data_IF_542432517957
#
_entry.id   IF_542432517957
#
_cell.length_a   1.000
_cell.length_b   1.000
_cell.length_c   1.000
_cell.angle_alpha   90.00
_cell.angle_beta   90.00
_cell.angle_gamma   90.00
#
_symmetry.space_group_name_H-M   'P 1'
#
loop_
_entity.id
_entity.type
_entity.pdbx_description
1 polymer ?
#
# COMPACT_ATOMS: atom_id res chain seq x y z
N UNK A 1 -15.26 4.81 -10.90
CA UNK A 1 -14.03 5.73 -11.19
C UNK A 1 -13.55 7.33 -11.17
N UNK A 2 -14.60 8.23 -11.32
CA UNK A 2 -13.99 9.62 -11.51
C UNK A 2 -13.82 9.67 -10.27
N UNK A 3 -14.22 9.62 -8.71
CA UNK A 3 -13.65 9.85 -7.74
C UNK A 3 -12.49 9.70 -7.56
N UNK A 4 -11.85 8.44 -8.23
CA UNK A 4 -10.49 7.36 -7.67
C UNK A 4 -9.21 8.61 -8.72
N UNK A 5 -9.92 8.74 -9.87
CA UNK A 5 -8.93 9.93 -11.22
C UNK A 5 -8.81 11.27 -10.72
N UNK A 6 -10.15 12.17 -9.82
CA UNK A 6 -9.94 12.89 -9.29
C UNK A 6 -8.87 12.86 -7.94
N UNK A 7 -8.55 11.87 -7.39
CA UNK A 7 -7.65 11.60 -5.79
C UNK A 7 -6.54 11.35 -6.81
N UNK A 8 -6.52 10.52 -7.76
CA UNK A 8 -5.11 10.62 -8.22
C UNK A 8 -4.45 11.55 -8.39
N UNK A 9 -5.23 12.40 -9.58
CA UNK A 9 -4.29 13.25 -10.04
C UNK A 9 -4.11 14.79 -8.51
N UNK A 10 -5.03 14.47 -8.08
CA UNK A 10 -4.61 15.44 -6.98
C UNK A 10 -3.27 15.33 -5.86
N UNK A 11 -3.47 13.86 -5.49
CA UNK A 11 -2.38 13.51 -4.66
C UNK A 11 -0.99 12.90 -4.94
N UNK A 12 -1.54 12.27 -6.33
CA UNK A 12 -0.15 11.06 -6.60
C UNK A 12 0.40 11.83 -8.16
N UNK A 13 1.45 13.03 -8.01
CA UNK A 13 1.86 13.55 -8.83
C UNK A 13 3.12 13.31 -8.75
N UNK A 14 3.83 12.54 -7.44
CA UNK A 14 5.01 11.81 -7.83
C UNK A 14 5.22 10.82 -8.78
N UNK A 15 3.79 9.80 -8.69
CA UNK A 15 3.30 8.58 -9.74
C UNK A 15 3.19 8.97 -11.26
N UNK A 16 2.41 9.91 -11.28
CA UNK A 16 1.95 10.23 -12.82
C UNK A 16 2.87 11.27 -13.24
N UNK A 17 3.71 12.12 -13.04
CA UNK A 17 4.65 12.73 -13.41
C UNK A 17 5.88 12.25 -13.60
N UNK A 18 6.63 11.27 -13.30
CA UNK A 18 7.57 10.19 -13.22
C UNK A 18 7.24 9.38 -14.71
N UNK A 19 7.78 9.46 -15.50
CA UNK A 19 7.38 8.70 -16.52
C UNK A 19 8.08 6.95 -16.20
N UNK A 20 8.88 6.67 -15.28
CA UNK A 20 9.08 5.41 -15.17
C UNK A 20 8.05 4.35 -14.99
N UNK A 21 7.14 5.09 -14.18
CA UNK A 21 5.86 4.70 -13.78
C UNK A 21 4.40 4.69 -15.04
N UNK A 22 3.76 4.09 -15.52
CA UNK A 22 2.58 3.91 -16.49
C UNK A 22 1.19 3.03 -15.58
N UNK A 23 0.30 3.58 -16.38
CA UNK A 23 -1.21 2.94 -15.81
C UNK A 23 -1.24 1.22 -16.76
N UNK A 24 -1.01 0.09 -16.35
CA UNK A 24 -1.14 -1.00 -16.58
C UNK A 24 -2.20 -1.54 -16.69
N UNK A 25 -3.41 -1.23 -15.16
CA UNK A 25 -4.51 -2.08 -14.95
C UNK A 25 -5.93 -0.76 -14.64
N UNK A 26 -6.51 -1.41 -15.04
CA UNK A 26 -7.78 -0.39 -14.28
C UNK A 26 -9.33 -0.88 -14.37
N UNK A 27 -9.86 -1.17 -13.27
CA UNK A 27 -10.93 -1.82 -12.58
C UNK A 27 -12.02 -0.95 -12.37
N UNK A 28 -13.23 -1.56 -12.75
CA UNK A 28 -14.53 -0.26 -12.00
C UNK A 28 -15.71 -1.24 -12.34
N UNK A 29 -16.62 -1.31 -10.85
CA UNK A 29 -18.13 -1.67 -11.36
C UNK A 29 -18.96 -1.15 -12.22
N UNK A 30 -18.53 0.16 -12.67
CA UNK A 30 -19.38 1.18 -12.96
C UNK A 30 -20.63 1.99 -12.31
N UNK A 31 -19.94 1.28 -11.25
CA UNK A 31 -20.49 2.59 -9.98
C UNK A 31 -19.83 3.68 -9.57
N UNK A 32 -19.92 4.77 -9.60
CA UNK A 32 -19.27 6.33 -9.99
C UNK A 32 -18.57 6.06 -8.43
N UNK A 33 -19.11 5.97 -7.54
CA UNK A 33 -18.65 5.86 -6.39
C UNK A 33 -18.00 4.70 -5.60
N UNK A 34 -18.08 3.91 -6.04
CA UNK A 34 -17.52 2.12 -5.25
C UNK A 34 -16.88 1.42 -6.23
N UNK A 35 -15.79 0.30 -5.38
CA UNK A 35 -15.72 -0.80 -6.63
C UNK A 35 -14.49 0.19 -8.33
N UNK A 36 -13.57 1.03 -7.74
CA UNK A 36 -12.80 1.13 -8.75
C UNK A 36 -11.14 1.10 -8.30
N UNK A 37 -10.32 0.34 -9.08
CA UNK A 37 -8.66 0.17 -8.95
C UNK A 37 -8.28 0.50 -10.38
N UNK A 38 -7.06 1.57 -10.05
CA UNK A 38 -5.91 1.86 -10.67
C UNK A 38 -4.72 1.41 -10.56
N UNK A 39 -4.16 0.66 -11.39
CA UNK A 39 -2.60 -0.05 -11.06
C UNK A 39 -1.46 0.85 -11.61
N UNK A 40 -0.46 0.96 -11.49
CA UNK A 40 0.66 1.96 -12.30
C UNK A 40 2.12 0.80 -11.28
N UNK A 41 2.74 0.39 -12.81
CA UNK A 41 3.58 -0.43 -12.67
C UNK A 41 5.37 0.60 -13.23
N UNK A 42 6.14 0.60 -12.28
CA UNK A 42 7.54 1.47 -12.31
C UNK A 42 8.56 0.38 -12.45
N UNK A 43 9.64 0.16 -12.81
CA UNK A 43 10.88 -0.64 -12.83
C UNK A 43 11.06 -1.44 -11.25
N UNK A 44 10.65 -0.89 -10.06
CA UNK A 44 10.82 -1.67 -8.98
C UNK A 44 9.72 -1.87 -8.62
N UNK A 45 8.53 -0.65 -8.51
CA UNK A 45 7.60 -0.79 -7.72
C UNK A 45 6.18 -0.74 -8.21
N UNK A 46 5.36 -1.44 -8.36
CA UNK A 46 3.99 -1.35 -8.26
C UNK A 46 3.38 -0.73 -7.51
N UNK A 47 2.13 0.07 -7.86
CA UNK A 47 1.63 1.04 -7.03
C UNK A 47 0.11 0.30 -7.31
N UNK A 48 -0.86 0.30 -6.50
CA UNK A 48 -2.51 -0.25 -6.26
C UNK A 48 -3.22 0.68 -5.83
N UNK A 49 -4.14 1.75 -6.42
CA UNK A 49 -4.57 3.14 -5.97
C UNK A 49 -6.43 2.53 -5.82
N UNK A 50 -7.01 2.25 -4.84
CA UNK A 50 -8.74 1.46 -4.83
C UNK A 50 -9.58 2.24 -4.61
N UNK A 51 -10.48 2.58 -4.55
CA UNK A 51 -11.59 3.11 -4.11
C UNK A 51 -12.83 1.83 -3.85
N UNK A 52 -12.91 1.49 -2.32
CA UNK A 52 -13.50 0.55 -1.72
C UNK A 52 -14.27 1.47 -0.84
N UNK A 53 -15.66 1.08 -1.46
CA UNK A 53 -17.21 1.55 -1.01
C UNK A 53 -16.49 3.23 -0.14
N UNK A 54 -15.86 4.29 -1.10
CA UNK A 54 -15.85 5.41 -0.68
C UNK A 54 -14.42 5.43 -0.06
N UNK A 55 -13.79 4.66 0.64
CA UNK A 55 -12.53 4.60 1.31
C UNK A 55 -11.36 4.31 0.37
N UNK A 56 -10.68 5.22 0.24
CA UNK A 56 -9.77 5.34 -0.88
C UNK A 56 -8.07 4.67 -0.19
N UNK A 57 -7.73 3.73 -0.95
CA UNK A 57 -6.60 2.77 0.06
C UNK A 57 -5.27 2.67 -1.27
N UNK A 58 -4.22 2.75 -0.69
CA UNK A 58 -2.98 2.71 -1.19
C UNK A 58 -1.90 1.25 -0.72
N UNK A 59 -1.35 0.75 -1.91
CA UNK A 59 -1.05 -0.45 -1.90
C UNK A 59 0.41 -0.38 -2.63
N UNK A 60 1.45 -1.35 -2.47
CA UNK A 60 2.36 -1.25 -3.02
C UNK A 60 2.75 -2.97 -2.93
N UNK A 61 3.57 -3.40 -4.30
CA UNK A 61 4.30 -4.52 -4.20
C UNK A 61 5.45 -4.57 -4.99
N UNK A 62 6.60 -5.42 -5.11
CA UNK A 62 7.75 -5.63 -5.52
C UNK A 62 7.10 -6.04 -7.27
N UNK A 63 7.72 -4.77 -8.03
CA UNK A 63 6.81 -5.27 -9.55
C UNK A 63 7.52 -6.62 -10.19
N UNK A 64 8.47 -7.53 -10.06
CA UNK A 64 9.18 -8.46 -10.30
C UNK A 64 8.19 -9.44 -9.61
N UNK A 65 7.51 -9.34 -8.38
CA UNK A 65 6.43 -10.19 -7.64
C UNK A 65 5.29 -9.97 -7.35
N UNK A 66 5.08 -9.38 -8.66
CA UNK A 66 3.60 -8.82 -8.54
C UNK A 66 2.32 -10.28 -8.61
N UNK A 67 2.25 -10.36 -7.13
CA UNK A 67 0.92 -11.97 -7.03
C UNK A 67 -0.09 -11.02 -6.33
N UNK A 68 -1.17 -11.68 -6.29
CA UNK A 68 -2.56 -10.49 -5.24
C UNK A 68 -2.21 -10.85 -3.82
N UNK A 69 -1.09 -11.59 -3.22
CA UNK A 69 -0.24 -12.31 -1.63
C UNK A 69 0.52 -11.39 -1.55
N UNK A 70 1.20 -10.47 -2.38
CA UNK A 70 2.02 -9.46 -2.67
C UNK A 70 2.10 -7.85 -2.74
N UNK A 71 0.60 -7.52 -1.74
CA UNK A 71 0.65 -6.28 -1.86
C UNK A 71 0.46 -5.75 -1.04
N UNK A 72 0.92 -4.65 -0.31
CA UNK A 72 1.26 -4.45 1.36
C UNK A 72 0.97 -2.53 1.40
N UNK A 73 0.19 -2.38 2.52
CA UNK A 73 -0.05 -0.57 2.71
C UNK A 73 0.97 -0.55 3.25
N UNK A 74 1.05 1.20 2.52
CA UNK A 74 2.20 2.16 2.67
C UNK A 74 2.43 2.17 4.18
N UNK A 75 1.70 2.29 5.07
CA UNK A 75 1.75 2.41 6.96
C UNK A 75 2.60 0.87 7.25
N UNK A 76 2.26 -0.24 6.47
CA UNK A 76 2.55 -1.74 7.00
C UNK A 76 4.04 -0.70 6.52
N UNK A 77 4.45 -0.82 5.46
CA UNK A 77 6.02 -0.45 5.56
C UNK A 77 6.84 0.24 6.30
N UNK A 78 5.99 1.61 6.20
CA UNK A 78 6.19 2.67 7.66
C UNK A 78 6.67 2.07 8.93
N UNK A 79 5.67 1.32 9.31
CA UNK A 79 6.25 0.66 10.40
C UNK A 79 7.24 -0.54 10.13
N UNK A 80 7.21 -1.29 9.26
CA UNK A 80 8.66 -1.96 9.11
C UNK A 80 9.85 -0.82 8.70
N UNK A 81 9.68 -0.30 8.50
CA UNK A 81 11.08 0.67 7.80
C UNK A 81 11.55 1.38 9.66
N UNK A 82 10.59 2.03 9.90
CA UNK A 82 11.00 2.55 11.05
C UNK A 82 11.17 2.14 12.53
N UNK A 83 10.69 0.31 12.26
CA UNK A 83 11.29 -0.28 13.35
C UNK A 83 9.97 0.10 14.38
N UNK A 84 8.80 0.76 14.03
CA UNK A 84 7.56 1.05 14.97
C UNK A 84 7.11 -0.25 15.58
N UNK A 85 6.26 -0.31 16.92
CA UNK A 85 5.64 -1.65 17.54
C UNK A 85 4.25 -1.76 17.56
N UNK A 86 4.03 -0.49 16.98
CA UNK A 86 1.89 -0.44 16.50
C UNK A 86 2.22 0.36 14.95
N UNK A 87 1.16 -0.29 14.50
CA UNK A 87 1.01 0.35 13.07
C UNK A 87 0.08 1.43 13.20
N UNK A 88 0.73 2.75 12.72
CA UNK A 88 -0.33 3.70 12.33
C UNK A 88 -0.46 3.75 11.30
N UNK A 89 -2.28 3.70 11.22
CA UNK A 89 -2.95 3.64 9.37
C UNK A 89 -3.26 5.25 9.35
N UNK A 90 -2.28 5.44 8.28
CA UNK A 90 -2.68 6.61 7.14
C UNK A 90 -3.76 6.52 6.58
N UNK A 91 -4.24 7.66 6.14
CA UNK A 91 -4.78 8.34 4.63
C UNK A 91 -3.75 7.60 3.69
N UNK A 92 -4.37 7.52 2.37
CA UNK A 92 -3.64 7.29 0.96
C UNK A 92 -2.75 8.45 0.69
N UNK A 93 -3.52 9.93 1.44
CA UNK A 93 -3.02 11.09 0.90
C UNK A 93 -1.96 10.90 1.75
N UNK A 94 -1.65 10.78 2.69
CA UNK A 94 -0.35 10.93 4.25
C UNK A 94 -0.03 10.02 3.67
N UNK A 95 0.22 8.59 3.15
CA UNK A 95 0.56 7.69 2.91
C UNK A 95 1.80 8.03 1.67
N UNK A 96 1.32 8.36 0.24
CA UNK A 96 1.67 8.87 -0.86
C UNK A 96 3.17 10.38 0.00
N UNK A 97 2.16 10.76 0.96
CA UNK A 97 3.63 11.85 0.76
C UNK A 97 4.32 11.22 2.46
N UNK A 98 4.17 10.34 2.77
CA UNK A 98 5.38 9.90 3.29
C UNK A 98 6.05 9.23 2.32
N UNK A 99 5.59 8.57 1.63
CA UNK A 99 6.71 7.98 0.56
C UNK A 99 6.91 8.89 -0.33
N UNK A 100 7.17 10.07 -0.78
CA UNK A 100 7.60 11.55 -1.24
C UNK A 100 9.34 11.59 -0.24
N UNK A 101 8.65 11.81 0.29
CA UNK A 101 9.75 11.74 1.52
C UNK A 101 11.20 10.19 1.78
N UNK A 102 10.42 9.07 1.94
CA UNK A 102 11.09 8.27 1.92
C UNK A 102 10.90 7.24 0.61
N UNK A 103 10.82 7.62 -0.35
CA UNK A 103 10.55 6.36 -1.76
C UNK A 103 11.97 5.60 -1.64
N UNK A 104 13.12 6.59 -1.72
CA UNK A 104 14.62 5.41 -1.91
C UNK A 104 14.58 4.47 -1.01
N UNK A 105 14.09 4.63 0.19
CA UNK A 105 14.09 3.56 1.33
C UNK A 105 13.26 2.44 0.90
N UNK A 106 11.78 2.71 0.41
CA UNK A 106 10.84 2.04 -0.33
C UNK A 106 11.38 1.10 -1.55
N UNK A 107 11.71 1.95 -2.43
CA UNK A 107 12.62 0.93 -3.58
C UNK A 107 13.90 0.14 -3.21
N UNK A 108 14.56 0.26 -2.17
CA UNK A 108 15.55 0.09 -1.97
C UNK A 108 15.30 -1.18 -1.04
N UNK A 109 14.19 -1.34 -0.30
CA UNK A 109 13.38 -2.45 0.16
C UNK A 109 13.49 -3.94 -0.73
N UNK A 110 12.82 -3.75 -2.21
CA UNK A 110 12.62 -4.14 -3.36
C UNK A 110 13.57 -4.16 -4.30
N UNK A 111 14.71 -3.63 -4.23
CA UNK A 111 15.67 -3.58 -5.03
C UNK A 111 16.13 -4.63 -5.69
N UNK A 112 15.97 -5.69 -4.81
CA UNK A 112 16.78 -7.10 -5.60
C UNK A 112 16.07 -8.28 -5.71
N UNK A 113 16.06 -9.25 -6.21
CA UNK A 113 15.32 -9.95 -5.85
C UNK A 113 15.29 -11.24 -4.57
N UNK A 114 16.58 -11.28 -4.36
CA UNK A 114 16.67 -12.31 -3.23
C UNK A 114 16.08 -11.61 -1.63
N UNK A 115 16.22 -9.75 -1.55
CA UNK A 115 15.97 -9.22 -0.59
C UNK A 115 14.19 -8.57 -0.66
N UNK A 116 14.01 -8.73 -1.76
CA UNK A 116 12.44 -8.91 -1.99
C UNK A 116 11.44 -9.96 -1.73
N UNK A 117 12.18 -11.27 -1.59
CA UNK A 117 11.25 -12.12 -1.29
C UNK A 117 11.23 -12.31 0.03
N UNK A 118 12.55 -12.32 1.07
CA UNK A 118 12.52 -11.78 2.19
C UNK A 118 12.06 -10.74 2.88
N UNK A 119 11.53 -9.45 2.19
CA UNK A 119 11.28 -8.02 2.46
C UNK A 119 9.63 -8.85 2.34
N UNK A 120 9.28 -9.54 1.45
CA UNK A 120 7.64 -9.71 1.63
C UNK A 120 6.99 -11.00 2.54
N UNK A 121 8.07 -11.84 2.94
CA UNK A 121 7.80 -12.52 4.02
C UNK A 121 7.67 -11.86 5.46
N UNK A 122 8.38 -11.17 5.54
CA UNK A 122 8.63 -10.43 7.00
C UNK A 122 7.62 -9.34 6.52
N UNK A 123 7.47 -8.90 5.72
CA UNK A 123 6.10 -7.83 5.69
C UNK A 123 4.65 -8.35 6.09
N UNK A 124 4.46 -9.64 5.52
CA UNK A 124 3.49 -10.85 5.97
C UNK A 124 3.42 -10.82 7.23
N UNK A 125 4.54 -11.82 7.83
CA UNK A 125 4.77 -11.77 9.42
C UNK A 125 4.41 -10.67 9.89
N UNK A 126 4.50 -9.51 9.74
CA UNK A 126 4.34 -8.39 10.65
C UNK A 126 3.06 -7.58 10.71
N UNK A 127 2.22 -8.06 9.38
CA UNK A 127 0.61 -8.39 9.26
C UNK A 127 0.14 -8.88 10.17
N UNK A 128 0.45 -10.14 10.30
CA UNK A 128 -0.19 -11.29 10.99
C UNK A 128 0.23 -10.62 12.81
N UNK A 129 1.00 -10.30 12.81
CA UNK A 129 1.67 -9.99 14.24
C UNK A 129 0.59 -8.96 14.30
N UNK A 130 0.35 -8.12 13.63
CA UNK A 130 -0.65 -6.71 13.80
C UNK A 130 -2.00 -6.98 14.42
N UNK A 131 -2.49 -7.96 13.28
CA UNK A 131 -3.81 -8.39 13.11
C UNK A 131 -3.76 -9.63 14.84
N UNK A 132 -3.13 -9.96 15.14
CA UNK A 132 -3.30 -10.69 16.32
C UNK A 132 -3.33 -9.86 17.75
N UNK A 133 -1.96 -9.01 17.63
CA UNK A 133 -2.16 -7.66 18.55
C UNK A 133 -3.43 -7.03 18.96
N UNK A 134 -4.03 -6.78 17.71
CA UNK A 134 -5.31 -5.64 17.87
C UNK A 134 -6.10 -7.10 17.94
N UNK A 135 -6.70 -8.24 17.79
CA UNK A 135 -7.62 -8.66 17.96
C UNK A 135 -7.61 -9.07 19.90
N UNK A 136 -6.17 -9.15 19.81
CA UNK A 136 -5.85 -9.33 21.73
C UNK A 136 -6.44 -8.54 22.42
N UNK A 137 -6.12 -7.04 21.70
CA UNK A 137 -6.62 -5.82 22.72
C UNK A 137 -8.13 -5.52 22.38
N UNK A 138 -8.86 -5.69 21.47
CA UNK A 138 -10.29 -5.99 21.49
C UNK A 138 -10.76 -6.99 22.68
N UNK A 139 -10.68 -8.10 22.42
CA UNK A 139 -10.94 -8.90 23.49
C UNK A 139 -10.93 -8.41 24.98
N UNK A 140 -9.56 -8.23 25.16
CA UNK A 140 -9.31 -7.18 26.56
C UNK A 140 -10.25 -6.80 26.60
N UNK A 141 -11.05 -5.60 25.60
CA UNK A 141 -11.52 -4.35 26.11
C UNK A 141 -12.89 -4.82 25.90
N UNK A 142 -13.08 -6.12 25.64
CA UNK A 142 -14.34 -6.72 25.63
C UNK A 142 -14.87 -7.51 27.11
N UNK A 143 -13.74 -7.80 27.97
CA UNK A 143 -13.63 -8.26 29.02
C UNK A 143 -13.92 -9.64 28.75
N UNK A 144 -13.35 -10.24 27.60
CA UNK A 144 -13.21 -11.79 27.20
C UNK A 144 -11.52 -12.71 27.73
N UNK A 145 -11.62 -12.10 28.30
CA UNK A 145 -10.39 -12.83 28.95
C UNK A 145 -10.54 -13.18 30.53
#
# INVERSE_FOLDING_TARGET
MKTLLEYFLKYFDLLYLDPRYHITDSISSGVATNNASLTLTGPILSWQLANDRGQILLSVAPTRLETSDKWFSVSLIKQYLNGDDEIEYLSAAEEIEWVRENGGRVEQLFSDAATSETACELLRALRRSNASKYWTQWREQQGLT
#
